data_IF_781723084285
#
_entry.id   IF_781723084285
#
_cell.length_a   1.000
_cell.length_b   1.000
_cell.length_c   1.000
_cell.angle_alpha   90.00
_cell.angle_beta   90.00
_cell.angle_gamma   90.00
#
_symmetry.space_group_name_H-M   'P 1'
#
loop_
_entity.id
_entity.type
_entity.pdbx_description
1 polymer ?
#
# COMPACT_ATOMS: atom_id res chain seq x y z
N UNK A 1 -5.23 -8.80 -24.40
CA UNK A 1 -4.35 -7.99 -23.95
C UNK A 1 -3.30 -8.22 -22.53
N UNK A 2 -2.49 -8.37 -22.76
CA UNK A 2 -1.57 -8.30 -21.26
C UNK A 2 -1.09 -7.31 -20.97
N UNK A 3 -1.42 -6.88 -19.35
CA UNK A 3 -0.44 -5.44 -18.86
C UNK A 3 0.36 -6.22 -18.07
N UNK A 4 1.99 -5.90 -18.17
CA UNK A 4 2.95 -6.46 -17.62
C UNK A 4 3.51 -5.30 -17.08
N UNK A 5 3.56 -4.76 -15.47
CA UNK A 5 4.28 -4.06 -15.00
C UNK A 5 6.09 -3.97 -14.82
N UNK A 6 6.47 -4.79 -14.86
CA UNK A 6 7.46 -5.48 -14.80
C UNK A 6 8.99 -5.19 -15.89
N UNK A 7 7.60 -4.93 -17.38
CA UNK A 7 8.20 -4.37 -19.10
C UNK A 7 7.85 -3.20 -19.23
N UNK A 8 7.04 -2.71 -18.38
CA UNK A 8 6.93 -0.94 -18.49
C UNK A 8 8.21 -0.16 -18.22
N UNK A 9 8.03 1.05 -19.71
CA UNK A 9 9.13 1.58 -19.90
C UNK A 9 9.40 2.57 -19.37
N UNK A 10 8.13 3.00 -18.42
CA UNK A 10 8.11 4.31 -17.58
C UNK A 10 7.85 3.50 -16.07
N UNK A 11 8.14 2.46 -15.89
CA UNK A 11 7.66 1.99 -13.88
C UNK A 11 8.34 2.82 -13.37
N UNK A 12 7.61 3.32 -12.49
CA UNK A 12 7.95 4.58 -10.96
C UNK A 12 7.84 5.83 -11.80
N UNK A 13 8.32 6.32 -12.65
CA UNK A 13 8.07 7.51 -12.96
C UNK A 13 6.91 8.03 -13.00
N UNK A 14 5.88 7.28 -14.12
CA UNK A 14 4.59 7.63 -14.16
C UNK A 14 3.74 6.57 -13.60
N UNK A 15 3.82 5.93 -12.45
CA UNK A 15 3.25 4.73 -11.77
C UNK A 15 1.91 5.33 -10.93
N UNK A 16 2.03 6.72 -10.58
CA UNK A 16 1.25 7.88 -10.07
C UNK A 16 0.15 8.03 -10.58
N UNK A 17 0.23 8.10 -11.84
CA UNK A 17 -0.52 8.65 -12.89
C UNK A 17 -1.01 7.56 -13.89
N UNK A 18 -0.72 6.56 -13.69
CA UNK A 18 -0.92 4.86 -14.44
C UNK A 18 -2.59 4.69 -13.92
N UNK A 19 -3.39 4.57 -15.01
CA UNK A 19 -4.61 4.30 -15.55
C UNK A 19 -5.13 2.42 -14.72
N UNK A 20 -4.13 2.01 -14.41
CA UNK A 20 -3.76 0.68 -14.21
C UNK A 20 -4.11 0.66 -12.55
N UNK A 21 -4.15 1.65 -11.53
CA UNK A 21 -4.38 1.80 -9.93
C UNK A 21 -6.11 2.19 -10.17
N UNK A 22 -6.13 2.59 -11.14
CA UNK A 22 -7.53 2.99 -10.85
C UNK A 22 -8.63 1.59 -11.16
N UNK A 23 -7.84 0.96 -12.59
CA UNK A 23 -8.91 -0.46 -12.72
C UNK A 23 -8.89 -1.30 -12.06
N UNK A 24 -7.47 -1.58 -10.94
CA UNK A 24 -7.95 -2.63 -10.43
C UNK A 24 -7.91 -2.18 -8.93
N UNK A 25 -8.30 -1.18 -8.43
CA UNK A 25 -8.57 -0.50 -7.10
C UNK A 25 -7.53 -0.75 -6.02
N UNK A 26 -7.55 0.16 -4.87
CA UNK A 26 -6.32 0.11 -3.82
C UNK A 26 -6.09 -1.60 -3.47
N UNK A 27 -4.87 -1.86 -2.93
CA UNK A 27 -4.54 -3.02 -2.71
C UNK A 27 -5.68 -3.50 -1.73
N UNK A 28 -5.99 -4.24 -1.30
CA UNK A 28 -6.23 -4.78 0.17
C UNK A 28 -6.12 -4.35 1.46
N UNK A 29 -6.75 -3.99 2.45
CA UNK A 29 -6.41 -3.87 3.72
C UNK A 29 -4.80 -5.27 4.18
N UNK A 30 -3.77 -4.27 4.17
CA UNK A 30 -2.54 -5.19 4.96
C UNK A 30 -2.55 -4.95 6.67
N UNK A 31 -2.87 -5.80 7.24
CA UNK A 31 -2.38 -5.93 8.87
C UNK A 31 -1.14 -6.18 9.19
N UNK A 32 -0.28 -5.37 9.76
CA UNK A 32 1.06 -5.82 10.20
C UNK A 32 0.73 -6.11 11.64
N UNK A 33 1.40 -7.29 12.51
CA UNK A 33 1.57 -7.14 13.36
C UNK A 33 2.95 -6.56 13.99
N UNK A 34 3.45 -6.31 15.58
CA UNK A 34 4.26 -6.10 16.25
C UNK A 34 5.52 -6.35 15.60
N UNK A 35 5.90 -7.36 15.25
CA UNK A 35 6.68 -7.63 14.65
C UNK A 35 7.77 -7.20 13.37
N UNK A 36 6.17 -7.37 12.67
CA UNK A 36 6.14 -7.41 11.17
C UNK A 36 6.12 -5.87 11.11
N UNK A 37 5.80 -5.12 11.94
CA UNK A 37 6.40 -3.52 11.70
C UNK A 37 7.21 -2.77 11.86
N UNK A 38 8.50 -3.39 13.44
CA UNK A 38 9.49 -3.49 13.71
C UNK A 38 10.40 -4.23 12.68
N UNK A 39 9.89 -5.33 11.86
CA UNK A 39 10.79 -5.50 10.52
C UNK A 39 10.81 -4.28 9.78
N UNK A 40 9.74 -4.13 8.66
CA UNK A 40 9.44 -2.69 8.09
C UNK A 40 10.53 -1.59 8.71
N UNK A 41 10.07 -0.97 10.18
CA UNK A 41 10.81 -0.17 11.02
C UNK A 41 12.23 -0.21 10.74
N UNK A 42 12.94 -1.12 10.87
CA UNK A 42 14.53 -1.62 11.00
C UNK A 42 14.92 -1.56 9.34
N UNK A 43 14.15 -2.26 8.61
CA UNK A 43 14.80 -2.28 7.23
C UNK A 43 14.59 -0.25 6.22
N UNK A 44 13.74 0.23 6.87
CA UNK A 44 13.81 1.38 6.90
C UNK A 44 14.38 2.55 7.23
N UNK A 45 15.08 2.39 8.25
CA UNK A 45 16.36 3.06 9.29
C UNK A 45 17.33 2.53 8.86
N UNK A 46 17.81 1.19 7.72
CA UNK A 46 18.87 0.98 6.95
C UNK A 46 18.55 1.35 5.77
N UNK A 47 18.02 2.29 5.24
CA UNK A 47 17.56 2.57 3.90
C UNK A 47 17.33 1.70 3.07
N UNK A 48 16.66 0.50 3.03
CA UNK A 48 16.25 -0.54 1.99
C UNK A 48 15.01 -0.51 1.69
N UNK A 49 14.22 0.36 2.06
CA UNK A 49 12.65 0.75 2.13
C UNK A 49 12.39 2.17 2.53
N UNK A 50 11.49 2.73 1.47
CA UNK A 50 10.84 4.02 2.37
C UNK A 50 10.06 3.87 3.98
N UNK A 51 10.23 5.06 4.35
CA UNK A 51 9.60 4.91 5.82
C UNK A 51 8.00 4.58 5.29
N UNK A 52 7.57 4.38 6.67
CA UNK A 52 6.00 4.01 6.56
C UNK A 52 5.09 5.43 6.44
N UNK A 53 4.58 6.08 5.47
CA UNK A 53 3.89 7.23 5.65
C UNK A 53 2.51 7.09 5.80
N UNK A 54 1.98 6.01 6.34
CA UNK A 54 0.72 6.00 6.45
C UNK A 54 0.02 6.89 7.96
N UNK A 55 -0.38 7.90 7.50
CA UNK A 55 -1.30 8.63 8.31
C UNK A 55 -2.34 8.21 9.35
N UNK A 56 -2.28 7.63 10.31
CA UNK A 56 -3.71 7.44 10.85
C UNK A 56 -4.62 8.05 10.13
N UNK A 57 -6.00 8.06 9.88
CA UNK A 57 -7.23 8.94 9.29
C UNK A 57 -7.91 7.72 10.59
N UNK A 58 -8.66 8.65 11.47
CA UNK A 58 -9.87 8.61 13.06
C UNK A 58 -10.92 8.48 12.30
N UNK A 59 -10.65 6.40 11.97
CA UNK A 59 -11.96 5.69 11.32
C UNK A 59 -12.55 5.13 12.20
N UNK A 60 -13.02 6.12 13.31
CA UNK A 60 -13.77 5.45 14.27
C UNK A 60 -15.41 5.49 14.21
N UNK A 61 -15.99 4.91 12.83
CA UNK A 61 -17.19 4.43 12.48
C UNK A 61 -17.57 3.40 11.62
N UNK A 62 -16.64 2.27 11.26
CA UNK A 62 -17.29 1.55 10.28
C UNK A 62 -17.04 0.35 11.07
N UNK A 63 -17.42 0.05 12.63
CA UNK A 63 -18.02 -1.35 13.21
C UNK A 63 -19.08 -1.74 13.64
N UNK A 64 -20.57 -0.56 13.65
CA UNK A 64 -21.41 -0.74 13.88
C UNK A 64 -22.81 -1.31 12.95
N UNK A 65 -22.15 -1.33 11.99
CA UNK A 65 -23.27 -2.03 11.03
C UNK A 65 -22.76 -3.07 10.29
N UNK A 66 -23.05 -4.28 10.68
CA UNK A 66 -22.95 -5.56 10.08
C UNK A 66 -23.12 -6.94 10.84
N UNK A 67 -24.31 -6.72 11.65
CA UNK A 67 -24.60 -7.53 12.22
C UNK A 67 -26.64 -7.77 11.89
N UNK A 68 -26.46 -8.50 10.94
CA UNK A 68 -27.82 -9.18 11.02
C UNK A 68 -28.38 -10.64 11.13
#
# INVERSE_FOLDING_TARGET
MLVDCDRCAVRGDACGDCVITVLLGPPDPVEFDVAERRAIDALAEAGMVPQLRLVPTDSTERDETGAA
#
